data_IF_171446987891
#
_entry.id   IF_171446987891
#
_cell.length_a   1.000
_cell.length_b   1.000
_cell.length_c   1.000
_cell.angle_alpha   90.00
_cell.angle_beta   90.00
_cell.angle_gamma   90.00
#
_symmetry.space_group_name_H-M   'P 1'
#
loop_
_entity.id
_entity.type
_entity.pdbx_description
1 polymer ?
#
# COMPACT_ATOMS: atom_id res chain seq x y z
N UNK A 1 2.43 4.23 6.18
CA UNK A 1 1.33 5.25 6.01
C UNK A 1 -0.45 4.72 5.93
N UNK A 2 -1.13 5.34 7.12
CA UNK A 2 -2.46 4.70 7.55
C UNK A 2 -2.99 5.27 6.25
N UNK A 3 -4.17 4.30 5.80
CA UNK A 3 -5.06 4.09 4.92
C UNK A 3 -6.67 3.75 5.62
N UNK A 4 -6.69 4.22 7.03
CA UNK A 4 -8.00 4.25 7.96
C UNK A 4 -9.12 5.04 7.48
N UNK A 5 -8.58 6.28 6.87
CA UNK A 5 -9.35 6.50 5.99
C UNK A 5 -9.81 6.81 4.36
N UNK A 6 -9.21 5.64 4.19
CA UNK A 6 -9.50 5.21 2.96
C UNK A 6 -10.50 4.51 1.96
N UNK A 7 -11.45 4.94 1.27
CA UNK A 7 -12.48 4.54 1.13
C UNK A 7 -12.43 3.23 -0.50
N UNK A 8 -11.15 4.50 -1.50
CA UNK A 8 -11.20 3.54 -2.40
C UNK A 8 -9.69 4.19 -3.10
N UNK A 9 -9.15 3.57 -3.95
CA UNK A 9 -7.85 4.06 -4.62
C UNK A 9 -8.28 3.52 -6.30
N UNK A 10 -7.47 4.01 -6.85
CA UNK A 10 -7.54 4.24 -8.93
C UNK A 10 -5.79 3.66 -8.49
N UNK A 11 -5.79 3.60 -10.31
CA UNK A 11 -4.38 3.41 -10.53
C UNK A 11 -3.42 4.41 -10.48
N UNK A 12 -3.67 5.89 -10.49
CA UNK A 12 -3.31 6.96 -9.92
C UNK A 12 -2.31 7.02 -8.61
N UNK A 13 -3.12 6.77 -7.53
CA UNK A 13 -3.04 6.25 -6.34
C UNK A 13 -1.73 4.84 -5.95
N UNK A 14 -2.49 3.67 -6.47
CA UNK A 14 -1.52 2.75 -6.86
C UNK A 14 0.32 3.12 -7.33
N UNK A 15 -0.14 3.70 -8.65
CA UNK A 15 1.25 4.22 -8.81
C UNK A 15 1.97 4.80 -7.67
N UNK A 16 1.30 5.71 -7.38
CA UNK A 16 2.08 6.77 -6.40
C UNK A 16 2.68 5.80 -4.68
N UNK A 17 1.86 5.05 -4.44
CA UNK A 17 2.31 3.55 -3.55
C UNK A 17 3.28 3.60 -3.73
N UNK A 18 3.51 2.65 -5.33
CA UNK A 18 4.72 2.04 -5.75
C UNK A 18 5.62 2.92 -5.71
N UNK A 19 6.12 4.27 -6.16
CA UNK A 19 6.63 5.38 -6.11
C UNK A 19 7.44 5.01 -4.63
N UNK A 20 6.68 5.72 -3.52
CA UNK A 20 6.80 6.01 -2.56
C UNK A 20 7.50 4.63 -1.92
N UNK A 21 7.54 3.74 -1.91
CA UNK A 21 7.99 2.63 -1.64
C UNK A 21 9.50 2.29 -2.51
N UNK A 22 9.57 2.37 -3.26
CA UNK A 22 10.84 2.90 -4.51
C UNK A 22 11.71 3.30 -3.58
N UNK A 23 10.92 5.30 -3.06
CA UNK A 23 11.61 6.27 -2.81
C UNK A 23 12.34 5.68 -1.34
N UNK A 24 11.45 5.27 -0.53
CA UNK A 24 12.02 4.42 1.13
C UNK A 24 13.12 3.29 0.39
N UNK A 25 12.71 2.27 -0.37
CA UNK A 25 14.52 1.42 -0.29
C UNK A 25 14.90 2.17 -0.94
N UNK A 26 15.31 2.74 -1.67
CA UNK A 26 16.09 3.92 -1.97
C UNK A 26 17.25 4.72 -1.09
N UNK A 27 16.22 4.93 0.10
CA UNK A 27 16.96 5.20 1.45
C UNK A 27 17.32 4.34 2.17
N UNK A 28 16.85 3.81 2.50
CA UNK A 28 17.38 2.27 3.03
C UNK A 28 15.99 2.31 4.27
N UNK A 29 15.16 2.55 3.76
CA UNK A 29 14.18 2.75 4.90
C UNK A 29 12.73 1.37 4.39
N UNK A 30 11.92 1.63 4.88
CA UNK A 30 10.81 0.93 4.70
C UNK A 30 9.50 1.48 4.96
N UNK A 31 8.93 1.09 3.91
CA UNK A 31 7.36 1.51 3.84
C UNK A 31 6.06 0.69 3.90
N UNK A 32 5.76 0.76 4.81
CA UNK A 32 4.13 0.00 5.27
C UNK A 32 3.19 0.58 5.05
N UNK A 33 2.15 -0.36 4.96
CA UNK A 33 0.67 0.32 4.87
C UNK A 33 -0.12 -0.29 6.01
N UNK A 34 -1.29 0.13 6.57
CA UNK A 34 -1.44 0.13 7.45
C UNK A 34 -3.26 0.97 7.88
N UNK A 35 -4.67 -0.36 7.97
CA UNK A 35 -5.55 0.74 8.78
C UNK A 35 -6.43 0.69 7.32
N UNK A 36 -5.63 -0.31 5.74
CA UNK A 36 -6.29 -0.53 4.80
C UNK A 36 -7.97 -1.20 4.74
N UNK A 37 -8.93 -0.43 4.35
CA UNK A 37 -10.42 -0.97 4.07
C UNK A 37 -10.64 -2.34 2.63
N UNK A 38 -11.48 -2.89 3.39
CA UNK A 38 -11.18 -4.17 2.26
C UNK A 38 -11.24 -3.88 0.63
N UNK A 39 -12.24 -2.99 0.25
CA UNK A 39 -11.79 -2.66 -0.54
C UNK A 39 -10.51 -1.84 -1.21
N UNK A 40 -10.14 -1.52 -0.71
CA UNK A 40 -8.56 -0.77 -1.05
C UNK A 40 -7.33 -2.20 -0.81
N UNK A 41 -7.33 -2.87 -0.28
CA UNK A 41 -6.44 -4.57 0.00
C UNK A 41 -7.21 -4.70 -1.41
N UNK A 42 -7.88 -5.41 -1.49
CA UNK A 42 -8.68 -6.39 -2.61
C UNK A 42 -8.38 -5.26 -4.37
N UNK A 43 -8.04 -4.12 -4.23
CA UNK A 43 -7.05 -3.27 -5.41
C UNK A 43 -5.89 -3.78 -4.99
N UNK A 44 -5.16 -3.53 -3.99
CA UNK A 44 -3.62 -4.05 -3.98
C UNK A 44 -3.65 -5.13 -4.52
N UNK A 45 -4.36 -6.06 -3.68
CA UNK A 45 -4.00 -7.32 -4.58
C UNK A 45 -4.54 -7.58 -6.07
N UNK A 46 -5.12 -7.03 -6.27
CA UNK A 46 -5.43 -7.30 -7.88
C UNK A 46 -4.18 -6.40 -8.27
N UNK A 47 -3.87 -5.06 -8.19
CA UNK A 47 -2.31 -5.12 -9.12
C UNK A 47 -1.43 -5.60 -8.46
N UNK A 48 -1.32 -6.83 -7.51
CA UNK A 48 0.19 -7.58 -7.33
C UNK A 48 0.79 -6.65 -6.86
N UNK A 49 0.27 -5.88 -5.90
CA UNK A 49 1.15 -4.78 -5.03
C UNK A 49 1.00 -5.08 -3.42
N UNK A 50 0.40 -6.54 -2.87
CA UNK A 50 0.64 -6.73 -1.76
C UNK A 50 1.94 -8.16 -1.53
N UNK A 51 1.94 -8.31 -2.60
CA UNK A 51 3.72 -8.81 -2.33
C UNK A 51 4.95 -8.16 -2.31
N UNK A 52 4.43 -6.96 -2.50
CA UNK A 52 5.30 -5.66 -2.38
C UNK A 52 5.73 -4.64 -1.24
N UNK A 53 4.40 -4.79 -0.90
CA UNK A 53 4.38 -3.97 0.46
C UNK A 53 4.04 -5.37 1.92
N UNK A 54 4.65 -5.13 2.99
CA UNK A 54 4.42 -5.91 4.30
C UNK A 54 2.94 -5.07 4.77
N UNK A 55 2.14 -6.11 4.19
CA UNK A 55 1.03 -5.57 4.97
C UNK A 55 0.51 -6.57 6.14
N UNK A 56 0.63 -5.85 7.33
CA UNK A 56 0.99 -6.41 8.54
C UNK A 56 -0.55 -6.99 8.35
N UNK A 57 -1.00 -7.89 9.30
CA UNK A 57 -2.02 -8.52 9.51
C UNK A 57 -2.63 -8.09 11.12
N UNK A 58 -3.33 -6.72 11.36
CA UNK A 58 -4.27 -6.34 12.11
C UNK A 58 -4.66 -7.77 12.95
N UNK A 59 -3.87 -8.25 14.04
CA UNK A 59 -4.87 -9.36 14.83
C UNK A 59 -5.44 -8.71 15.62
#
# INVERSE_FOLDING_TARGET
MDLSRVTWIDSAGLAGLVRLLADARRLGGEFRLAGASETVRKALIFARLDALFPVEKTS
#
